data_IF_724069474124
#
_entry.id   IF_724069474124
#
_cell.length_a   1.000
_cell.length_b   1.000
_cell.length_c   1.000
_cell.angle_alpha   90.00
_cell.angle_beta   90.00
_cell.angle_gamma   90.00
#
_symmetry.space_group_name_H-M   'P 1'
#
loop_
_entity.id
_entity.type
_entity.pdbx_description
1 polymer ?
#
# COMPACT_ATOMS: atom_id res chain seq x y z
N UNK A 1 8.67 18.56 -9.01
CA UNK A 1 8.84 17.02 -9.65
C UNK A 1 7.55 16.54 -9.48
N UNK A 2 7.06 15.96 -8.62
CA UNK A 2 6.06 15.03 -8.88
C UNK A 2 4.85 15.48 -10.15
N UNK A 3 4.37 16.51 -9.95
CA UNK A 3 3.23 16.96 -11.26
C UNK A 3 4.62 16.66 -12.83
N UNK A 4 5.68 17.42 -12.70
CA UNK A 4 6.69 17.43 -13.78
C UNK A 4 6.67 15.55 -14.16
N UNK A 5 6.63 14.55 -13.67
CA UNK A 5 7.08 13.28 -13.91
C UNK A 5 5.31 13.02 -14.32
N UNK A 6 4.28 13.28 -13.23
CA UNK A 6 2.58 12.95 -14.24
C UNK A 6 2.69 14.07 -15.94
N UNK A 7 3.37 14.95 -16.28
CA UNK A 7 3.11 16.11 -16.94
C UNK A 7 3.72 15.08 -18.05
N UNK A 8 5.06 14.79 -17.88
CA UNK A 8 5.99 14.09 -18.71
C UNK A 8 5.11 12.56 -19.22
N UNK A 9 4.63 12.03 -18.08
CA UNK A 9 4.16 10.04 -18.97
C UNK A 9 2.89 10.83 -19.70
N UNK A 10 2.44 11.74 -19.46
CA UNK A 10 0.96 12.22 -20.17
C UNK A 10 1.43 12.67 -21.66
N UNK A 11 2.23 13.49 -21.70
CA UNK A 11 3.20 13.98 -22.65
C UNK A 11 3.85 13.03 -23.81
N UNK A 12 4.22 11.73 -22.95
CA UNK A 12 4.53 10.71 -23.62
C UNK A 12 3.64 10.05 -23.93
N UNK A 13 2.24 9.97 -23.33
CA UNK A 13 1.65 8.78 -24.27
C UNK A 13 1.00 9.67 -25.09
N UNK A 14 0.49 10.82 -25.07
CA UNK A 14 -0.23 11.75 -26.51
C UNK A 14 0.52 12.18 -27.01
N UNK A 15 1.91 11.53 -27.18
CA UNK A 15 3.07 11.98 -28.40
C UNK A 15 3.11 12.98 -28.51
N UNK A 16 3.21 14.00 -27.89
CA UNK A 16 3.27 15.32 -27.72
C UNK A 16 3.98 16.39 -26.63
N UNK A 17 5.22 16.60 -26.73
CA UNK A 17 5.65 16.98 -25.81
C UNK A 17 5.62 18.55 -25.69
N UNK A 18 6.01 19.13 -24.17
CA UNK A 18 6.09 19.81 -23.58
C UNK A 18 4.68 21.31 -23.62
N UNK A 19 3.26 20.47 -24.23
CA UNK A 19 2.25 20.77 -24.07
C UNK A 19 1.81 21.70 -22.71
N UNK A 20 1.54 23.16 -22.86
CA UNK A 20 1.04 23.32 -21.73
C UNK A 20 -0.86 22.83 -21.62
N UNK A 21 -1.07 22.46 -20.52
CA UNK A 21 -2.55 21.88 -20.10
C UNK A 21 -3.15 22.99 -19.29
N UNK A 22 -4.28 22.94 -20.06
CA UNK A 22 -5.23 24.00 -19.04
C UNK A 22 -5.96 22.74 -17.11
N UNK A 23 -6.34 23.43 -16.80
CA UNK A 23 -6.58 22.60 -15.36
C UNK A 23 -7.31 21.59 -15.59
N UNK A 24 -8.43 21.98 -16.48
CA UNK A 24 -9.55 21.45 -16.23
C UNK A 24 -9.68 19.96 -17.35
N UNK A 25 -8.71 20.31 -18.50
CA UNK A 25 -7.78 19.51 -19.18
C UNK A 25 -7.13 18.29 -18.53
N UNK A 26 -5.99 18.26 -17.51
CA UNK A 26 -5.22 17.90 -16.87
C UNK A 26 -6.18 17.11 -15.72
N UNK A 27 -7.17 17.69 -14.65
CA UNK A 27 -8.00 16.61 -14.16
C UNK A 27 -8.99 15.95 -14.23
N UNK A 28 -9.15 16.18 -15.64
CA UNK A 28 -10.39 14.90 -16.39
C UNK A 28 -9.55 14.08 -17.53
N UNK A 29 -7.93 14.07 -18.02
CA UNK A 29 -7.04 13.29 -18.51
C UNK A 29 -7.36 11.83 -17.67
N UNK A 30 -7.44 10.98 -18.16
CA UNK A 30 -7.09 9.73 -17.61
C UNK A 30 -6.10 9.30 -16.74
N UNK A 31 -4.78 9.74 -17.08
CA UNK A 31 -3.56 9.15 -16.46
C UNK A 31 -3.71 10.21 -15.33
N UNK A 32 -4.22 11.12 -15.10
CA UNK A 32 -4.05 12.34 -13.82
C UNK A 32 -5.50 10.89 -13.03
N UNK A 33 -6.43 10.97 -13.76
CA UNK A 33 -7.57 10.04 -12.50
C UNK A 33 -7.06 8.94 -11.77
N UNK A 34 -6.04 8.12 -12.77
CA UNK A 34 -5.00 6.76 -12.40
C UNK A 34 -4.39 7.07 -10.88
N UNK A 35 -4.16 8.27 -10.22
CA UNK A 35 -3.38 9.13 -9.52
C UNK A 35 -4.46 9.20 -8.41
N UNK A 36 -5.69 9.08 -8.55
CA UNK A 36 -6.42 9.99 -7.36
C UNK A 36 -7.17 8.50 -6.93
N UNK A 37 -6.77 7.30 -7.52
CA UNK A 37 -7.43 5.82 -7.03
C UNK A 37 -7.41 5.70 -5.59
N UNK A 38 -6.37 5.76 -4.89
CA UNK A 38 -7.60 5.91 -3.02
C UNK A 38 -7.65 7.11 -2.36
N UNK A 39 -7.50 8.16 -3.26
CA UNK A 39 -7.92 9.49 -2.83
C UNK A 39 -9.51 9.60 -3.36
N UNK A 40 -9.84 8.90 -3.97
CA UNK A 40 -11.55 8.70 -4.34
C UNK A 40 -12.03 8.06 -3.37
N UNK A 41 -11.37 7.60 -2.40
CA UNK A 41 -12.26 6.14 -1.34
C UNK A 41 -13.08 7.34 -0.17
N UNK A 42 -12.29 8.39 -0.31
CA UNK A 42 -12.96 9.14 0.71
C UNK A 42 -13.65 10.31 0.15
N UNK A 43 -13.21 10.73 -1.51
CA UNK A 43 -14.02 11.55 -1.76
C UNK A 43 -15.13 11.24 -2.27
N UNK A 44 -15.75 10.53 -3.03
CA UNK A 44 -17.17 9.90 -3.20
C UNK A 44 -17.84 9.78 -2.06
N UNK A 45 -17.44 9.56 -0.66
CA UNK A 45 -17.90 9.62 0.53
C UNK A 45 -18.76 11.49 0.84
N UNK A 46 -17.36 11.97 0.44
CA UNK A 46 -17.53 13.64 0.75
C UNK A 46 -18.37 14.39 -0.35
N UNK A 47 -18.57 13.74 -1.52
CA UNK A 47 -19.34 14.32 -2.48
C UNK A 47 -20.67 13.21 -2.72
N UNK A 48 -20.83 12.71 -2.04
CA UNK A 48 -22.19 11.76 -2.13
C UNK A 48 -22.46 10.86 -3.43
N UNK A 49 -21.10 10.66 -4.21
CA UNK A 49 -21.65 9.82 -5.34
C UNK A 49 -22.23 8.48 -5.06
N UNK A 50 -23.47 8.63 -6.22
CA UNK A 50 -24.19 7.70 -5.68
C UNK A 50 -23.56 6.14 -6.12
N UNK A 51 -24.46 5.05 -5.45
CA UNK A 51 -23.30 3.68 -5.70
C UNK A 51 -24.28 3.42 -7.34
N UNK A 52 -23.22 2.33 -7.34
CA UNK A 52 -23.30 1.58 -8.90
C UNK A 52 -23.56 0.36 -8.50
N UNK A 53 -24.45 -0.49 -9.82
CA UNK A 53 -23.91 -2.26 -9.95
C UNK A 53 -22.48 -2.45 -9.58
N UNK A 54 -21.08 -1.47 -10.19
CA UNK A 54 -20.20 -1.90 -10.74
C UNK A 54 -19.19 -1.37 -9.31
N UNK A 55 -19.76 -0.50 -8.60
CA UNK A 55 -19.37 0.18 -7.14
C UNK A 55 -19.68 -0.87 -6.00
N UNK A 56 -20.42 -1.48 -5.54
CA UNK A 56 -20.62 -2.30 -5.33
C UNK A 56 -20.36 -3.79 -5.53
N UNK A 57 -20.27 -4.44 -6.58
CA UNK A 57 -19.52 -5.23 -7.06
C UNK A 57 -17.66 -5.58 -6.78
N UNK A 58 -17.25 -4.02 -6.93
CA UNK A 58 -15.76 -3.80 -6.68
C UNK A 58 -15.47 -3.71 -4.96
N UNK A 59 -16.55 -3.17 -4.34
CA UNK A 59 -16.86 -3.29 -3.29
C UNK A 59 -15.24 -2.51 -3.03
N UNK A 60 -14.92 -2.28 -1.22
CA UNK A 60 -13.82 -0.91 -0.76
C UNK A 60 -12.55 -1.80 -1.07
N UNK A 61 -11.74 -1.21 -1.01
CA UNK A 61 -10.13 -1.40 -1.27
C UNK A 61 -10.05 -1.45 0.21
N UNK A 62 -8.78 -2.47 0.67
CA UNK A 62 -8.66 -2.84 2.19
C UNK A 62 -6.59 -3.07 1.90
N UNK A 63 -6.49 -3.80 3.16
CA UNK A 63 -5.21 -4.27 3.09
C UNK A 63 -4.84 -4.87 4.43
N UNK A 64 -4.07 -5.88 4.50
CA UNK A 64 -3.32 -6.49 5.18
C UNK A 64 -1.69 -6.51 5.62
N UNK A 65 -1.13 -6.09 6.84
CA UNK A 65 0.37 -5.92 7.05
C UNK A 65 0.57 -6.26 8.13
N UNK A 66 2.11 -6.75 7.85
CA UNK A 66 2.48 -7.33 9.30
C UNK A 66 3.96 -6.91 9.03
N UNK A 67 4.56 -6.26 10.32
CA UNK A 67 5.82 -6.27 10.60
C UNK A 67 6.70 -7.13 11.93
N UNK A 68 7.00 -8.51 11.21
CA UNK A 68 7.42 -9.65 12.41
C UNK A 68 8.82 -9.60 12.83
N UNK A 69 9.40 -9.45 13.54
CA UNK A 69 10.56 -9.31 14.34
C UNK A 69 11.21 -11.11 14.76
N UNK A 70 12.09 -11.52 14.23
CA UNK A 70 12.65 -13.08 14.27
C UNK A 70 13.59 -13.11 15.33
N UNK A 71 13.39 -13.90 16.18
CA UNK A 71 14.59 -14.35 16.89
C UNK A 71 15.37 -15.72 16.80
N UNK A 72 16.76 -16.46 16.36
CA UNK A 72 17.04 -17.51 17.04
C UNK A 72 17.85 -17.79 18.56
N UNK A 73 18.18 -19.08 18.16
CA UNK A 73 18.42 -19.60 19.62
C UNK A 73 19.14 -18.23 20.80
N UNK A 74 18.65 -18.28 21.70
CA UNK A 74 19.07 -17.03 22.95
C UNK A 74 19.06 -15.73 22.02
N UNK A 75 18.40 -14.33 22.79
CA UNK A 75 17.64 -13.68 21.96
C UNK A 75 18.59 -12.83 20.92
N UNK A 76 18.97 -13.05 20.35
CA UNK A 76 19.30 -12.46 19.28
C UNK A 76 18.73 -12.21 17.70
N UNK A 77 18.33 -10.93 17.30
CA UNK A 77 17.46 -10.95 16.62
C UNK A 77 18.05 -10.87 14.99
N UNK A 78 17.35 -12.26 14.69
CA UNK A 78 17.78 -12.86 13.20
C UNK A 78 17.37 -11.81 12.07
N UNK A 79 16.36 -11.52 11.81
CA UNK A 79 15.83 -10.38 11.16
C UNK A 79 14.38 -9.97 11.40
N UNK A 80 14.13 -8.84 10.45
CA UNK A 80 13.07 -8.12 11.06
C UNK A 80 12.29 -8.39 9.08
N UNK A 81 11.13 -8.77 9.14
CA UNK A 81 10.25 -9.07 8.00
C UNK A 81 9.06 -7.85 8.18
N UNK A 82 9.01 -7.15 6.52
CA UNK A 82 8.20 -6.11 6.66
C UNK A 82 7.02 -6.46 5.50
N UNK A 83 5.55 -7.23 6.04
CA UNK A 83 5.21 -7.99 4.40
C UNK A 83 3.92 -6.87 4.17
N UNK A 84 3.39 -6.47 3.18
CA UNK A 84 2.16 -6.19 2.93
C UNK A 84 1.10 -6.90 1.65
N UNK A 85 -0.27 -7.06 2.18
CA UNK A 85 -1.26 -7.70 1.13
C UNK A 85 -2.61 -6.88 0.66
N UNK A 86 -2.42 -5.95 -0.50
CA UNK A 86 -3.15 -5.10 -1.40
C UNK A 86 -4.82 -6.37 -1.27
N UNK A 87 -5.43 -5.72 -1.07
CA UNK A 87 -7.16 -5.81 -1.23
C UNK A 87 -7.73 -4.83 -2.55
N UNK A 88 -8.17 -5.06 -3.36
CA UNK A 88 -9.01 -4.63 -4.31
C UNK A 88 -8.92 -5.33 -5.32
N UNK A 89 -10.22 -4.80 -6.64
CA UNK A 89 -10.93 -5.26 -6.80
C UNK A 89 -10.09 -6.28 -8.37
N UNK A 90 -9.97 -7.64 -8.44
CA UNK A 90 -9.58 -8.21 -9.57
C UNK A 90 -9.33 -7.63 -10.98
N UNK A 91 -10.03 -6.66 -11.57
CA UNK A 91 -9.64 -6.10 -12.30
C UNK A 91 -8.62 -5.12 -12.27
N UNK A 92 -7.97 -4.59 -11.19
CA UNK A 92 -6.94 -4.17 -11.30
C UNK A 92 -5.64 -4.88 -11.15
N UNK A 93 -5.50 -6.08 -11.56
CA UNK A 93 -4.31 -6.89 -11.32
C UNK A 93 -3.46 -7.03 -12.48
N UNK A 94 -3.05 -5.90 -13.30
CA UNK A 94 -2.24 -5.71 -14.07
C UNK A 94 -1.63 -4.52 -13.34
N UNK A 95 -0.68 -5.41 -12.79
CA UNK A 95 0.67 -4.84 -12.05
C UNK A 95 2.36 -4.77 -12.51
N UNK A 96 2.65 -3.62 -12.08
CA UNK A 96 3.93 -3.34 -12.27
C UNK A 96 4.81 -3.47 -11.11
N UNK A 97 5.76 -3.90 -10.84
CA UNK A 97 6.84 -3.42 -10.03
C UNK A 97 7.93 -2.67 -10.73
N UNK A 98 7.94 -0.95 -9.30
CA UNK A 98 8.87 0.30 -10.16
C UNK A 98 10.02 0.13 -9.37
N UNK A 99 11.13 0.82 -10.08
CA UNK A 99 12.15 1.44 -9.26
C UNK A 99 12.51 2.89 -9.75
N UNK A 100 12.29 3.70 -9.23
CA UNK A 100 12.56 4.94 -9.64
C UNK A 100 14.15 5.58 -9.02
N UNK A 101 14.76 6.29 -10.00
CA UNK A 101 16.19 7.10 -9.05
C UNK A 101 15.84 8.43 -9.72
N UNK A 102 16.09 9.35 -9.15
CA UNK A 102 16.10 10.85 -9.19
C UNK A 102 17.31 11.13 -8.95
N UNK A 103 17.83 12.34 -9.60
CA UNK A 103 19.26 12.91 -9.26
C UNK A 103 19.13 14.27 -8.93
N UNK A 104 18.21 14.09 -7.37
CA UNK A 104 17.86 14.89 -6.03
C UNK A 104 19.02 15.64 -5.50
N UNK A 105 19.75 14.37 -5.26
CA UNK A 105 20.26 14.67 -4.08
C UNK A 105 19.76 14.36 -2.27
N UNK A 106 18.15 13.88 -2.55
CA UNK A 106 17.58 13.72 -1.54
C UNK A 106 18.12 12.37 -0.88
N UNK A 107 17.39 11.73 0.42
CA UNK A 107 18.05 10.85 0.98
C UNK A 107 16.91 9.41 0.53
N UNK A 108 15.92 9.78 0.00
CA UNK A 108 14.90 8.91 -0.53
C UNK A 108 15.38 9.05 -2.05
N UNK A 109 16.07 9.64 -2.64
CA UNK A 109 16.25 9.76 -4.45
C UNK A 109 16.25 8.40 -5.36
N UNK A 110 16.25 7.54 -4.51
CA UNK A 110 15.81 6.28 -4.97
C UNK A 110 14.83 5.03 -4.15
N UNK A 111 13.99 5.28 -4.76
CA UNK A 111 12.57 4.05 -4.03
C UNK A 111 12.40 2.71 -5.16
N UNK A 112 12.13 1.95 -4.47
CA UNK A 112 11.11 1.09 -5.16
C UNK A 112 9.58 0.13 -4.57
N UNK A 113 8.66 -0.12 -5.41
CA UNK A 113 6.99 -0.12 -5.01
C UNK A 113 6.82 -1.24 -5.72
N UNK A 114 5.64 -1.64 -5.19
CA UNK A 114 4.29 -2.17 -6.22
C UNK A 114 3.63 -1.09 -6.24
N UNK A 115 3.08 -1.62 -7.54
CA UNK A 115 2.23 -0.39 -8.57
C UNK A 115 1.39 -1.17 -9.75
N UNK A 116 0.93 -0.17 -10.73
CA UNK A 116 -0.16 -0.49 -11.54
C UNK A 116 0.71 0.67 -12.95
N UNK A 117 0.24 -0.33 -13.96
CA UNK A 117 0.29 0.55 -15.02
C UNK A 117 -0.24 1.95 -15.24
N UNK A 118 0.49 3.12 -15.63
CA UNK A 118 -0.05 4.43 -15.47
C UNK A 118 -0.22 5.53 -14.03
N UNK A 119 0.12 4.58 -13.14
CA UNK A 119 -0.18 5.19 -11.71
C UNK A 119 1.78 5.53 -11.33
N UNK A 120 1.83 6.53 -10.93
CA UNK A 120 3.25 7.10 -10.32
C UNK A 120 3.14 7.08 -9.35
N UNK A 121 2.54 6.66 -8.44
CA UNK A 121 2.26 6.51 -6.87
C UNK A 121 2.29 4.94 -6.63
N UNK A 122 2.50 4.55 -5.51
CA UNK A 122 1.98 3.05 -5.03
C UNK A 122 0.57 3.32 -5.00
N UNK A 123 -0.51 2.69 -5.19
CA UNK A 123 -1.63 2.82 -4.25
C UNK A 123 -2.26 1.22 -3.79
N UNK A 124 -0.55 0.83 -3.10
CA UNK A 124 -1.05 -1.06 -2.52
C UNK A 124 -1.07 -0.18 -1.45
N UNK A 125 -0.48 0.22 -0.41
CA UNK A 125 0.78 0.76 -0.50
C UNK A 125 2.11 0.12 -0.26
N UNK A 126 3.44 -0.40 -0.80
CA UNK A 126 4.61 -0.61 -0.68
C UNK A 126 5.44 -0.09 -0.96
N UNK A 127 6.48 0.29 -0.06
CA UNK A 127 7.60 1.35 -1.05
C UNK A 127 9.24 1.09 0.08
N UNK A 128 10.37 0.62 -0.74
CA UNK A 128 11.12 0.16 0.03
C UNK A 128 12.01 1.84 -0.69
N UNK A 129 12.98 3.06 0.16
CA UNK A 129 13.48 3.67 0.03
C UNK A 129 15.52 3.76 -0.13
N UNK A 130 16.05 4.22 -0.75
CA UNK A 130 17.72 4.71 -0.82
C UNK A 130 18.06 5.19 0.65
N UNK A 131 17.00 5.78 1.44
CA UNK A 131 17.34 5.95 3.16
C UNK A 131 17.28 4.90 3.59
N UNK A 132 16.91 3.73 3.41
CA UNK A 132 16.15 2.19 4.38
C UNK A 132 15.46 2.55 5.11
N UNK A 133 14.27 3.28 4.66
CA UNK A 133 13.04 3.11 5.09
C UNK A 133 12.05 1.85 3.91
N UNK A 134 11.40 1.52 4.92
CA UNK A 134 10.80 0.11 4.56
C UNK A 134 9.13 0.85 4.52
N UNK A 135 8.24 1.25 4.04
CA UNK A 135 6.73 1.91 4.08
C UNK A 135 5.68 1.61 3.35
N UNK A 136 4.91 1.41 4.29
CA UNK A 136 3.48 0.68 3.81
C UNK A 136 2.38 1.06 4.47
N UNK A 137 1.07 0.55 4.02
CA UNK A 137 -0.18 1.51 5.01
C UNK A 137 -1.14 0.42 5.02
N UNK A 138 -2.16 0.55 5.36
CA UNK A 138 -3.76 -0.25 5.90
C UNK A 138 -4.49 1.11 5.45
N UNK A 139 -5.31 1.17 4.39
CA UNK A 139 -6.62 1.88 4.82
C UNK A 139 -7.45 1.93 5.93
N UNK A 140 -7.79 3.33 6.64
CA UNK A 140 -8.66 3.36 7.97
C UNK A 140 -9.92 3.86 7.81
N UNK A 141 -10.92 2.87 8.17
CA UNK A 141 -12.31 3.76 7.86
C UNK A 141 -12.57 4.79 8.59
N UNK A 142 -13.54 5.79 7.83
CA UNK A 142 -14.05 6.92 8.38
C UNK A 142 -15.39 7.02 8.43
N UNK A 143 -16.12 6.61 9.73
CA UNK A 143 -17.20 6.33 9.75
C UNK A 143 -17.97 7.46 10.38
N UNK A 144 -17.40 8.87 10.22
CA UNK A 144 -17.63 9.82 10.81
C UNK A 144 -18.11 10.96 9.61
N UNK A 145 -18.84 11.28 9.34
CA UNK A 145 -19.54 11.93 8.20
C UNK A 145 -19.06 13.73 8.27
N UNK A 146 -19.28 14.26 9.22
CA UNK A 146 -18.91 15.45 10.15
C UNK A 146 -17.44 15.90 9.28
N UNK A 147 -16.35 14.83 9.57
CA UNK A 147 -15.15 14.84 8.82
C UNK A 147 -15.12 15.41 7.55
N UNK A 148 -15.97 15.22 6.43
CA UNK A 148 -15.79 15.40 5.55
C UNK A 148 -15.66 17.18 4.90
N UNK A 149 -16.70 17.74 6.10
CA UNK A 149 -16.49 19.27 6.17
C UNK A 149 -14.82 19.49 6.28
N UNK A 150 -13.81 18.86 6.61
CA UNK A 150 -12.91 19.45 6.81
C UNK A 150 -11.81 19.37 5.56
N UNK A 151 -12.05 18.36 4.68
CA UNK A 151 -11.65 17.96 3.56
C UNK A 151 -11.82 19.49 2.60
N UNK A 152 -10.67 19.86 2.29
CA UNK A 152 -10.70 21.64 1.31
C UNK A 152 -9.67 21.33 0.44
N UNK A 153 -10.29 22.47 -0.91
CA UNK A 153 -9.03 22.74 -1.89
C UNK A 153 -7.73 22.76 -1.38
N UNK A 154 -7.88 23.49 -0.50
CA UNK A 154 -6.07 23.78 0.22
C UNK A 154 -5.44 23.28 1.37
N UNK A 155 -5.17 22.23 0.40
CA UNK A 155 -4.75 21.34 0.57
C UNK A 155 -3.69 20.37 -0.38
N UNK A 156 -3.09 19.26 -0.49
CA UNK A 156 -2.62 18.52 -0.88
C UNK A 156 -2.66 16.72 -1.17
N UNK A 157 -3.59 16.25 -2.07
CA UNK A 157 -3.80 15.01 -2.20
C UNK A 157 -2.41 13.87 -2.12
N UNK A 158 -3.11 12.60 -1.31
CA UNK A 158 -2.15 11.59 -0.81
C UNK A 158 -1.40 11.49 -1.90
N UNK A 159 -1.53 11.06 -2.86
CA UNK A 159 -0.71 10.75 -4.27
C UNK A 159 0.83 11.32 -4.02
N UNK A 160 0.60 12.85 -3.93
CA UNK A 160 1.89 13.77 -3.94
C UNK A 160 2.55 13.69 -2.55
N UNK A 161 1.51 13.96 -1.70
CA UNK A 161 2.18 13.76 -0.09
C UNK A 161 3.19 12.83 -0.30
N UNK A 162 2.50 11.70 -0.21
CA UNK A 162 3.71 10.14 0.19
C UNK A 162 4.58 10.21 -0.86
N UNK A 163 4.69 10.53 -1.80
CA UNK A 163 5.92 10.71 -3.00
C UNK A 163 6.93 11.63 -2.70
N UNK A 164 6.47 12.70 -2.11
CA UNK A 164 7.22 14.19 -1.01
C UNK A 164 7.89 13.63 -0.57
N UNK A 165 7.45 12.76 0.98
CA UNK A 165 7.50 12.07 2.26
C UNK A 165 8.75 10.61 1.71
N UNK A 166 8.62 10.01 0.83
CA UNK A 166 9.16 9.08 0.43
C UNK A 166 10.94 9.55 0.22
N UNK A 167 10.52 10.68 -0.80
CA UNK A 167 12.61 11.25 -1.68
C UNK A 167 12.82 11.56 -0.71
N UNK A 168 12.16 13.18 0.54
CA UNK A 168 12.91 14.05 1.33
C UNK A 168 13.62 13.01 2.84
N UNK A 169 12.52 12.04 3.36
CA UNK A 169 12.71 11.64 4.29
C UNK A 169 13.99 10.60 4.48
N UNK A 170 14.94 11.25 5.68
CA UNK A 170 16.23 10.35 6.30
C UNK A 170 15.49 8.86 6.95
N UNK A 171 14.42 9.40 8.00
CA UNK A 171 14.07 9.10 9.20
C UNK A 171 12.53 8.54 8.81
N UNK A 172 11.92 8.01 9.44
CA UNK A 172 10.31 7.64 9.99
C UNK A 172 9.30 9.12 10.66
N UNK A 173 10.31 9.25 11.26
CA UNK A 173 9.95 10.39 12.33
C UNK A 173 9.61 11.32 10.89
N UNK A 174 10.96 11.74 10.57
CA UNK A 174 11.04 12.75 9.42
C UNK A 174 9.77 12.77 8.18
N UNK A 175 9.80 11.34 7.82
CA UNK A 175 8.62 10.76 6.48
C UNK A 175 6.97 11.20 7.24
N UNK A 176 6.73 10.94 8.75
CA UNK A 176 5.14 11.37 9.50
C UNK A 176 5.61 12.86 9.16
N UNK A 177 6.54 13.94 9.33
CA UNK A 177 6.25 15.06 9.27
C UNK A 177 6.19 15.59 8.46
N UNK A 178 6.70 15.25 7.38
CA UNK A 178 6.50 15.78 5.85
C UNK A 178 5.24 15.40 5.18
N UNK A 179 4.85 13.80 5.57
CA UNK A 179 3.40 13.70 5.24
C UNK A 179 2.45 14.22 5.76
N UNK A 180 2.67 14.28 6.85
CA UNK A 180 1.47 15.41 7.46
C UNK A 180 1.11 16.67 6.93
N UNK A 181 2.01 17.37 5.89
CA UNK A 181 1.65 18.76 5.88
C UNK A 181 0.72 18.72 4.67
N UNK A 182 -0.40 20.00 4.88
CA UNK A 182 -1.26 19.98 3.46
C UNK A 182 -2.18 19.15 3.71
N UNK A 183 -2.35 18.45 4.64
CA UNK A 183 -3.28 16.81 4.97
C UNK A 183 -4.97 17.23 4.17
N UNK A 184 -4.58 16.21 2.97
CA UNK A 184 -6.13 16.62 2.18
C UNK A 184 -7.86 15.75 3.07
N UNK A 185 -7.09 14.89 4.08
CA UNK A 185 -8.17 14.15 4.46
C UNK A 185 -9.00 12.66 3.68
N UNK A 186 -7.83 12.73 2.68
CA UNK A 186 -8.23 11.94 1.52
C UNK A 186 -7.23 10.83 1.80
N UNK A 187 -7.81 9.31 0.89
CA UNK A 187 -6.94 8.27 1.06
C UNK A 187 -5.93 8.37 2.84
N UNK A 188 -7.57 8.02 3.49
CA UNK A 188 -7.18 7.91 5.44
C UNK A 188 -6.17 6.68 5.58
N UNK A 189 -5.15 6.74 5.83
CA UNK A 189 -4.46 5.22 6.26
C UNK A 189 -3.99 5.62 7.85
N UNK A 190 -3.82 4.21 7.94
CA UNK A 190 -2.76 3.51 8.81
C UNK A 190 -1.19 3.67 7.93
N UNK A 191 0.19 4.64 8.23
CA UNK A 191 1.26 4.26 7.57
C UNK A 191 2.02 3.79 8.93
N UNK A 192 3.22 2.98 8.00
CA UNK A 192 4.17 2.05 8.82
C UNK A 192 5.31 2.14 8.33
N UNK A 193 6.22 2.99 9.40
CA UNK A 193 7.38 3.25 8.88
C UNK A 193 8.67 2.88 9.44
N UNK A 194 8.82 1.54 9.08
CA UNK A 194 10.18 0.76 9.06
C UNK A 194 11.39 1.61 9.03
N UNK A 195 12.05 1.47 9.98
CA UNK A 195 13.66 2.26 9.28
C UNK A 195 14.49 1.13 9.92
N UNK A 196 15.27 0.43 8.83
CA UNK A 196 16.12 -0.65 9.04
C UNK A 196 17.67 -0.41 9.49
N UNK A 197 17.90 1.01 9.12
CA UNK A 197 19.30 1.87 9.76
C UNK A 197 19.43 1.49 11.45
N UNK A 198 18.03 1.27 12.03
CA UNK A 198 18.55 1.58 13.43
C UNK A 198 17.94 -0.05 13.58
N UNK A 199 17.88 -1.35 12.96
CA UNK A 199 17.81 -2.55 13.11
C UNK A 199 19.67 -2.88 12.88
N UNK A 200 20.39 -4.07 13.65
CA UNK A 200 21.73 -4.52 13.56
C UNK A 200 21.51 -6.29 13.29
N UNK A 201 21.75 -7.02 12.22
CA UNK A 201 21.34 -8.27 12.45
C UNK A 201 22.48 -8.77 13.72
N UNK A 202 22.05 -10.13 14.39
CA UNK A 202 22.94 -10.78 15.10
C UNK A 202 22.91 -10.29 16.57
N UNK A 203 22.59 -8.55 16.84
CA UNK A 203 22.79 -8.47 17.93
C UNK A 203 21.83 -9.00 19.21
N UNK A 204 22.11 -8.81 20.53
CA UNK A 204 21.54 -8.78 21.82
C UNK A 204 20.57 -7.83 21.61
N UNK A 205 20.86 -6.02 21.80
CA UNK A 205 20.73 -5.05 21.98
C UNK A 205 19.58 -4.64 20.71
N UNK A 206 18.56 -4.20 21.47
CA UNK A 206 17.16 -3.89 20.73
C UNK A 206 17.35 -1.84 20.54
N UNK A 207 16.93 -1.77 19.65
CA UNK A 207 16.82 -0.22 19.98
C UNK A 207 15.85 -0.05 20.52
N UNK A 208 15.70 0.51 21.26
CA UNK A 208 14.44 1.23 22.34
C UNK A 208 13.73 2.20 21.65
N UNK A 209 13.86 2.74 20.66
CA UNK A 209 12.94 4.04 19.70
C UNK A 209 13.55 4.08 18.46
N UNK A 210 13.01 4.44 17.53
CA UNK A 210 13.33 4.84 15.80
C UNK A 210 13.62 3.76 15.40
N UNK A 211 13.08 2.39 15.45
CA UNK A 211 12.59 1.37 14.41
C UNK A 211 11.51 1.66 13.92
N UNK A 212 10.35 1.76 14.44
CA UNK A 212 9.12 1.44 13.42
C UNK A 212 7.99 3.27 13.99
N UNK A 213 7.89 3.56 13.26
CA UNK A 213 6.97 4.86 13.13
C UNK A 213 5.68 4.47 12.55
N UNK A 214 4.55 4.92 13.14
CA UNK A 214 3.11 4.87 12.55
C UNK A 214 2.56 5.92 13.02
N UNK A 215 2.07 6.31 11.64
CA UNK A 215 1.07 7.70 11.48
C UNK A 215 -0.19 7.36 11.12
N UNK A 216 -1.19 8.16 11.38
CA UNK A 216 -2.75 7.66 11.39
C UNK A 216 -3.25 8.93 10.65
N UNK A 217 -3.95 8.71 9.60
CA UNK A 217 -4.66 10.21 8.92
C UNK A 217 -6.34 10.28 8.67
N UNK A 218 -6.82 11.11 9.30
CA UNK A 218 -8.23 11.44 9.19
C UNK A 218 -8.28 13.16 8.47
N UNK A 219 -8.97 13.56 8.19
CA UNK A 219 -9.55 15.08 7.49
C UNK A 219 -9.21 16.16 8.83
N UNK A 220 -8.18 17.06 8.41
CA UNK A 220 -7.48 17.81 8.90
C UNK A 220 -6.74 17.07 10.57
N UNK A 221 -6.73 16.00 10.19
CA UNK A 221 -6.06 14.82 11.96
C UNK A 221 -4.99 14.13 11.57
N UNK A 222 -4.01 14.17 11.99
CA UNK A 222 -2.69 13.14 11.98
C UNK A 222 -2.83 12.78 13.64
N UNK A 223 -2.33 11.45 13.96
CA UNK A 223 -1.23 10.87 14.61
C UNK A 223 -0.32 9.90 14.62
N UNK A 224 0.64 10.36 15.54
CA UNK A 224 1.90 9.46 14.99
C UNK A 224 2.37 9.55 16.21
N UNK A 225 3.54 8.61 16.38
CA UNK A 225 3.94 7.97 17.33
C UNK A 225 5.16 6.90 16.72
N UNK A 226 5.89 7.00 18.16
CA UNK A 226 7.20 5.66 17.57
C UNK A 226 6.75 4.06 18.15
N UNK A 227 5.91 3.72 17.65
CA UNK A 227 5.84 1.91 18.38
C UNK A 227 7.08 1.22 18.35
N UNK A 228 8.03 1.54 18.20
CA UNK A 228 9.32 0.37 18.78
C UNK A 228 9.16 -0.58 19.79
N UNK A 229 8.62 0.25 20.82
CA UNK A 229 8.50 -0.36 22.26
C UNK A 229 7.68 -1.74 22.03
N UNK A 230 6.33 -1.50 21.40
CA UNK A 230 5.49 -2.63 21.28
C UNK A 230 5.99 -3.31 19.77
N UNK A 231 6.92 -3.04 19.26
CA UNK A 231 6.88 -4.10 18.11
C UNK A 231 7.98 -5.03 18.82
N UNK A 232 8.77 -4.70 19.52
CA UNK A 232 9.95 -5.03 20.49
C UNK A 232 9.40 -6.20 21.22
N UNK A 233 8.04 -5.45 22.19
CA UNK A 233 7.52 -6.32 23.29
C UNK A 233 6.92 -7.14 22.38
N UNK A 234 6.00 -7.16 21.66
CA UNK A 234 5.07 -8.29 20.99
C UNK A 234 5.64 -9.25 20.20
N UNK A 235 6.88 -8.54 19.48
CA UNK A 235 7.63 -9.23 18.09
C UNK A 235 7.11 -9.03 16.78
N UNK A 236 6.07 -8.16 16.75
CA UNK A 236 5.33 -8.28 15.33
C UNK A 236 4.54 -6.72 15.52
N UNK A 237 3.92 -6.06 14.68
CA UNK A 237 3.20 -4.93 14.04
C UNK A 237 1.76 -5.70 13.13
N UNK A 238 0.87 -5.61 13.67
CA UNK A 238 0.16 -5.84 12.79
C UNK A 238 -0.83 -4.48 12.20
N UNK A 239 -1.45 -4.88 10.93
CA UNK A 239 -2.36 -3.80 10.87
C UNK A 239 -3.11 -4.28 9.76
N UNK A 240 -4.42 -3.96 9.87
CA UNK A 240 -5.90 -4.12 8.93
C UNK A 240 -6.94 -3.63 8.68
N UNK A 241 -6.81 -2.62 8.75
CA UNK A 241 -7.22 -1.23 7.99
C UNK A 241 -8.17 -0.18 9.73
N UNK A 242 -7.87 -0.77 10.50
CA UNK A 242 -8.25 -0.39 11.55
C UNK A 242 -7.49 0.50 12.04
N UNK A 243 -7.88 1.90 12.69
CA UNK A 243 -7.12 2.91 13.70
C UNK A 243 -6.86 2.59 15.02
N UNK A 244 -5.33 2.52 15.06
CA UNK A 244 -4.89 2.16 16.42
C UNK A 244 -4.64 3.23 17.58
N UNK A 245 -4.66 4.26 17.26
CA UNK A 245 -4.54 5.45 18.10
C UNK A 245 -6.25 5.89 18.67
N UNK A 246 -6.02 5.96 19.95
CA UNK A 246 -7.50 5.85 20.89
C UNK A 246 -8.16 7.21 20.07
N UNK A 247 -7.67 8.35 19.72
CA UNK A 247 -8.12 9.59 19.90
C UNK A 247 -8.52 9.52 18.16
N UNK A 248 -7.98 8.68 17.18
CA UNK A 248 -8.27 8.43 15.94
C UNK A 248 -9.44 7.86 15.43
N UNK A 249 -9.37 6.39 16.39
CA UNK A 249 -10.66 5.35 16.73
C UNK A 249 -11.98 5.79 17.32
N UNK A 250 -11.96 6.70 18.02
CA UNK A 250 -13.02 7.31 18.42
C UNK A 250 -13.47 8.68 17.75
N UNK A 251 -12.75 9.44 16.60
CA UNK A 251 -13.07 10.75 15.97
C UNK A 251 -13.50 10.04 14.32
N UNK A 252 -13.25 8.91 14.40
CA UNK A 252 -13.51 7.93 12.86
C UNK A 252 -14.76 7.07 13.04
N UNK A 253 -15.41 7.42 14.23
CA UNK A 253 -16.46 6.70 14.64
C UNK A 253 -16.41 5.07 15.08
N UNK A 254 -15.26 4.60 14.50
CA UNK A 254 -15.31 2.76 14.82
C UNK A 254 -15.40 2.19 16.15
N UNK A 255 -15.45 2.56 16.77
CA UNK A 255 -15.95 2.50 18.57
C UNK A 255 -17.52 2.02 18.06
N UNK A 256 -18.34 3.17 17.38
CA UNK A 256 -19.66 2.35 17.16
C UNK A 256 -19.92 0.86 16.11
N UNK A 257 -18.68 1.13 15.09
CA UNK A 257 -18.72 -0.18 14.44
C UNK A 257 -18.41 -1.35 14.87
N UNK A 258 -17.23 -1.43 16.32
CA UNK A 258 -17.02 -2.50 16.82
C UNK A 258 -17.98 -2.95 17.71
N UNK A 259 -18.47 -2.06 18.70
CA UNK A 259 -20.22 -2.25 19.30
C UNK A 259 -21.18 -2.80 18.34
N UNK A 260 -21.07 -2.85 17.24
CA UNK A 260 -22.43 -2.98 16.21
C UNK A 260 -21.76 -4.71 15.13
N UNK A 261 -20.69 -4.86 15.59
CA UNK A 261 -20.01 -5.96 14.45
C UNK A 261 -19.02 -6.94 15.00
N UNK A 262 -18.34 -6.55 16.29
CA UNK A 262 -17.17 -7.10 17.27
C UNK A 262 -15.82 -7.11 16.85
N UNK A 263 -15.16 -8.28 17.07
CA UNK A 263 -13.86 -8.20 16.47
C UNK A 263 -13.34 -8.59 15.02
N UNK A 264 -12.49 -8.19 14.17
CA UNK A 264 -12.27 -8.56 13.65
C UNK A 264 -11.08 -9.64 12.55
N UNK A 265 -10.00 -10.43 13.60
CA UNK A 265 -8.95 -10.94 13.31
C UNK A 265 -8.96 -11.79 12.76
N UNK A 266 -8.32 -12.63 11.51
CA UNK A 266 -8.72 -13.95 11.32
C UNK A 266 -7.97 -14.27 10.63
N UNK A 267 -8.00 -15.66 9.85
CA UNK A 267 -6.89 -16.75 9.26
C UNK A 267 -7.40 -17.16 7.65
N UNK A 268 -7.02 -17.36 7.04
CA UNK A 268 -7.41 -17.88 5.73
C UNK A 268 -7.95 -18.98 5.11
N UNK A 269 -8.10 -19.53 6.40
CA UNK A 269 -9.12 -20.79 6.44
C UNK A 269 -10.86 -20.45 6.75
N UNK A 270 -11.19 -19.58 6.51
CA UNK A 270 -12.08 -18.47 6.74
C UNK A 270 -13.47 -19.41 7.15
N UNK A 271 -13.50 -20.43 6.85
CA UNK A 271 -14.63 -21.79 6.92
C UNK A 271 -14.04 -22.59 8.00
N UNK A 272 -13.19 -22.27 8.49
CA UNK A 272 -12.97 -22.88 9.94
C UNK A 272 -12.67 -21.92 11.12
N UNK A 273 -12.37 -20.48 10.74
CA UNK A 273 -11.82 -19.65 11.63
C UNK A 273 -12.95 -19.21 12.30
N UNK A 274 -12.58 -19.27 13.59
CA UNK A 274 -13.91 -18.84 14.87
C UNK A 274 -14.26 -17.44 14.61
N UNK A 275 -13.32 -16.91 14.50
CA UNK A 275 -13.07 -14.90 14.76
C UNK A 275 -13.86 -14.39 12.49
N UNK A 276 -13.46 -15.69 11.78
CA UNK A 276 -14.52 -15.44 10.58
C UNK A 276 -16.00 -15.50 10.54
N UNK A 277 -16.48 -15.77 11.67
CA UNK A 277 -17.99 -16.36 11.64
C UNK A 277 -18.70 -14.68 11.57
N UNK A 278 -19.78 -14.69 11.06
CA UNK A 278 -20.89 -13.33 10.91
C UNK A 278 -22.23 -14.28 11.13
N UNK A 279 -22.81 -13.08 11.40
CA UNK A 279 -24.21 -13.15 11.34
C UNK A 279 -25.39 -13.05 9.95
N UNK A 280 -24.84 -14.10 9.07
CA UNK A 280 -24.41 -14.65 7.64
C UNK A 280 -24.92 -15.86 7.27
N UNK A 281 -25.27 -16.12 5.64
CA UNK A 281 -25.82 -17.41 5.57
C UNK A 281 -24.75 -17.31 3.85
N UNK A 282 -24.06 -18.21 4.28
CA UNK A 282 -23.66 -19.48 5.29
C UNK A 282 -22.66 -18.64 6.06
N UNK A 283 -22.74 -19.64 7.21
CA UNK A 283 -22.24 -18.69 8.81
C UNK A 283 -20.67 -18.04 8.94
N UNK A 284 -19.92 -17.62 7.64
CA UNK A 284 -18.78 -17.38 7.10
C UNK A 284 -18.97 -16.14 5.95
N UNK A 285 -18.00 -15.41 5.65
CA UNK A 285 -17.47 -14.60 4.66
C UNK A 285 -16.11 -14.78 4.59
N UNK A 286 -15.81 -15.16 2.92
CA UNK A 286 -14.26 -15.07 2.51
C UNK A 286 -13.92 -13.84 2.49
N UNK A 287 -14.28 -12.62 2.79
CA UNK A 287 -13.63 -11.25 2.85
C UNK A 287 -13.24 -11.28 4.48
N UNK A 288 -13.56 -12.24 5.31
CA UNK A 288 -12.90 -12.39 6.34
C UNK A 288 -11.84 -13.32 6.73
N UNK A 289 -10.55 -12.53 6.07
CA UNK A 289 -9.27 -13.92 5.87
C UNK A 289 -8.14 -12.91 5.91
N UNK A 290 -7.29 -12.82 6.00
CA UNK A 290 -5.78 -12.09 5.95
C UNK A 290 -5.37 -12.14 4.78
N UNK A 291 -5.96 -12.62 3.90
CA UNK A 291 -5.90 -12.47 1.90
C UNK A 291 -7.41 -12.82 1.85
N UNK A 292 -8.52 -12.10 1.69
CA UNK A 292 -9.67 -12.32 1.40
C UNK A 292 -9.74 -12.85 0.09
N UNK A 293 -11.22 -13.33 -0.28
CA UNK A 293 -11.78 -14.18 -1.65
C UNK A 293 -12.91 -13.52 -1.49
N UNK A 294 -13.38 -12.86 -1.62
CA UNK A 294 -14.81 -12.09 -1.71
C UNK A 294 -15.09 -13.19 -2.70
N UNK A 295 -14.91 -13.59 -4.26
CA UNK A 295 -15.34 -14.48 -5.14
C UNK A 295 -15.88 -15.76 -5.00
N UNK A 296 -15.64 -16.18 -3.88
CA UNK A 296 -15.74 -17.31 -3.12
C UNK A 296 -17.39 -17.51 -2.00
N UNK A 297 -17.50 -16.32 -1.78
CA UNK A 297 -18.98 -16.04 -1.35
C UNK A 297 -20.23 -16.52 -2.45
N UNK A 298 -21.09 -17.15 -1.77
CA UNK A 298 -22.04 -17.46 -2.93
C UNK A 298 -22.79 -15.78 -2.77
N UNK A 299 -23.42 -16.07 -4.39
CA UNK A 299 -24.28 -14.85 -4.69
C UNK A 299 -25.36 -14.78 -4.12
N UNK A 300 -26.35 -15.74 -3.84
CA UNK A 300 -27.39 -16.23 -3.04
C UNK A 300 -27.20 -16.16 -1.56
N UNK A 301 -26.51 -15.86 -1.09
CA UNK A 301 -25.73 -15.34 0.39
C UNK A 301 -26.42 -14.41 0.92
N UNK A 302 -26.77 -14.31 2.34
CA UNK A 302 -27.00 -13.46 2.95
C UNK A 302 -25.77 -12.71 4.31
N UNK A 303 -25.87 -11.14 3.59
CA UNK A 303 -25.00 -10.71 4.78
C UNK A 303 -25.44 -9.51 5.11
N UNK A 304 -24.65 -8.94 6.69
CA UNK A 304 -25.12 -8.19 7.30
C UNK A 304 -25.30 -6.87 6.47
N UNK A 305 -23.92 -6.65 5.92
CA UNK A 305 -24.36 -5.36 4.66
C UNK A 305 -22.83 -5.59 3.64
N UNK A 306 -23.38 -5.10 2.26
CA UNK A 306 -22.82 -5.49 1.12
C UNK A 306 -21.19 -6.03 1.32
N UNK A 307 -20.58 -4.78 1.64
CA UNK A 307 -18.77 -5.40 1.50
C UNK A 307 -18.47 -6.83 2.24
N UNK A 308 -19.36 -7.71 2.96
CA UNK A 308 -19.11 -9.09 3.01
C UNK A 308 -19.46 -10.31 2.06
N UNK A 309 -20.23 -9.69 1.02
CA UNK A 309 -21.08 -10.56 0.38
C UNK A 309 -19.94 -10.93 -1.29
N UNK A 310 -20.80 -11.21 -1.93
CA UNK A 310 -19.85 -11.88 -3.28
C UNK A 310 -19.31 -11.06 -4.13
N UNK A 311 -18.09 -10.55 -4.28
CA UNK A 311 -17.57 -9.31 -5.04
C UNK A 311 -16.34 -10.17 -5.98
N UNK A 312 -16.66 -9.15 -6.61
CA UNK A 312 -14.71 -9.02 -7.71
C UNK A 312 -13.85 -8.91 -6.88
N UNK A 313 -13.85 -8.72 -5.78
CA UNK A 313 -12.35 -7.85 -4.99
C UNK A 313 -11.81 -9.34 -3.78
N UNK A 314 -10.62 -8.82 -3.41
CA UNK A 314 -9.86 -9.77 -2.27
C UNK A 314 -8.50 -9.27 -2.27
N UNK A 315 -7.63 -9.89 -1.74
CA UNK A 315 -6.39 -9.97 -1.73
C UNK A 315 -5.78 -10.41 -3.31
N UNK A 316 -5.17 -9.14 -4.03
CA UNK A 316 -4.31 -9.37 -4.90
C UNK A 316 -2.97 -9.49 -5.36
N UNK A 317 -1.99 -9.37 -4.24
CA UNK A 317 -0.66 -9.79 -4.14
C UNK A 317 -0.01 -10.32 -2.27
N UNK A 318 1.11 -10.61 -2.33
CA UNK A 318 1.41 -9.76 -1.71
C UNK A 318 2.67 -9.41 -1.70
N UNK A 319 3.75 -8.69 -1.17
CA UNK A 319 4.97 -8.29 -1.12
C UNK A 319 5.74 -8.30 0.47
N UNK A 320 6.60 -8.89 0.16
CA UNK A 320 7.48 -8.67 1.92
C UNK A 320 9.11 -8.44 1.17
N UNK A 321 9.37 -7.99 2.11
CA UNK A 321 11.14 -7.52 2.07
C UNK A 321 11.50 -7.61 3.69
N UNK A 322 13.04 -7.72 4.20
CA UNK A 322 13.61 -7.90 5.09
C UNK A 322 14.94 -6.99 5.04
N UNK A 323 15.73 -7.10 6.33
CA UNK A 323 16.67 -6.69 6.42
C UNK A 323 17.71 -6.84 5.73
N UNK A 324 17.75 -7.68 4.66
CA UNK A 324 18.71 -8.03 3.70
C UNK A 324 18.45 -7.86 2.00
N UNK A 325 17.22 -7.62 2.20
CA UNK A 325 16.18 -7.38 0.25
C UNK A 325 16.54 -5.64 -0.12
N UNK A 326 16.07 -5.23 1.35
CA UNK A 326 16.32 -3.82 1.18
C UNK A 326 17.10 -3.04 1.11
N UNK A 327 18.65 -3.44 1.29
CA UNK A 327 20.27 -3.03 0.66
C UNK A 327 19.79 -2.40 -1.06
N UNK A 328 19.21 -3.65 -1.58
CA UNK A 328 19.13 -3.31 -2.67
C UNK A 328 17.88 -2.80 -3.48
N UNK A 329 16.78 -2.08 -2.26
CA UNK A 329 15.33 -1.78 -2.25
C UNK A 329 15.17 -3.51 -3.79
N UNK A 330 14.77 -4.41 -2.48
CA UNK A 330 14.34 -5.49 -3.18
C UNK A 330 13.09 -6.06 -2.50
N UNK A 331 12.35 -6.91 -3.10
CA UNK A 331 11.60 -7.40 -2.69
C UNK A 331 10.52 -8.63 -3.25
N UNK A 332 10.34 -9.81 -2.31
CA UNK A 332 9.39 -10.56 -3.05
C UNK A 332 8.52 -10.50 -3.11
N UNK A 333 7.65 -10.79 -4.10
CA UNK A 333 6.09 -10.40 -4.57
C UNK A 333 5.58 -11.71 -4.99
N UNK A 334 4.08 -11.97 -4.82
CA UNK A 334 3.13 -13.09 -5.68
C UNK A 334 2.27 -11.93 -6.00
N UNK A 335 1.82 -12.28 -7.04
CA UNK A 335 0.60 -11.74 -8.35
C UNK A 335 -0.75 -12.30 -7.99
N UNK A 336 -2.11 -12.08 -7.97
CA UNK A 336 -3.30 -12.60 -7.85
C UNK A 336 -3.50 -12.95 -6.39
N UNK A 337 -5.11 -13.68 -6.32
CA UNK A 337 -5.71 -14.44 -5.16
C UNK A 337 -4.72 -15.70 -4.39
N UNK A 338 -4.78 -15.56 -3.02
CA UNK A 338 -4.20 -16.77 -2.38
C UNK A 338 -5.39 -18.13 -2.62
N UNK A 339 -4.59 -18.93 -3.45
CA UNK A 339 -4.65 -20.15 -3.45
C UNK A 339 -4.38 -21.78 -2.88
N UNK A 340 -4.36 -21.29 -1.47
CA UNK A 340 -3.55 -21.97 -0.11
C UNK A 340 -4.21 -21.41 1.14
N UNK A 341 -5.47 -21.85 1.91
CA UNK A 341 -6.18 -23.40 1.65
C UNK A 341 -7.30 -23.11 0.27
N UNK A 342 -7.24 -22.53 -0.41
CA UNK A 342 -8.19 -21.91 -1.38
C UNK A 342 -8.16 -22.21 -2.65
N UNK A 343 -9.56 -22.17 -3.55
CA UNK A 343 -9.01 -22.68 -4.81
C UNK A 343 -8.85 -21.71 -5.97
N UNK A 344 -7.56 -21.68 -6.21
CA UNK A 344 -7.39 -21.16 -7.68
C UNK A 344 -8.27 -20.63 -8.08
N UNK A 345 -7.89 -19.13 -8.31
CA UNK A 345 -8.92 -18.33 -8.99
C UNK A 345 -8.65 -18.40 -10.86
N UNK A 346 -9.50 -18.48 -11.52
CA UNK A 346 -9.98 -18.57 -12.58
C UNK A 346 -11.24 -17.78 -13.21
N UNK A 347 -11.18 -17.01 -14.17
CA UNK A 347 -11.35 -15.47 -14.85
C UNK A 347 -12.41 -16.55 -15.36
N UNK A 348 -12.20 -17.44 -16.38
CA UNK A 348 -12.69 -18.44 -17.12
C UNK A 348 -14.03 -19.43 -15.79
N UNK A 349 -13.78 -19.21 -15.04
CA UNK A 349 -14.82 -20.46 -14.24
C UNK A 349 -15.51 -19.22 -13.42
N UNK A 350 -15.02 -17.79 -13.16
CA UNK A 350 -15.52 -17.55 -12.36
C UNK A 350 -17.40 -16.66 -13.19
N UNK A 351 -17.85 -16.17 -12.16
CA UNK A 351 -19.56 -15.12 -12.56
C UNK A 351 -19.12 -13.74 -12.95
N UNK A 352 -17.51 -13.18 -13.10
CA UNK A 352 -17.49 -11.91 -13.40
C UNK A 352 -16.80 -12.38 -14.67
N UNK A 353 -16.84 -13.67 -15.60
CA UNK A 353 -15.97 -13.43 -16.90
C UNK A 353 -16.03 -12.36 -17.75
N UNK A 354 -17.87 -12.20 -17.82
CA UNK A 354 -18.35 -11.20 -18.90
C UNK A 354 -18.68 -10.11 -18.14
N UNK A 355 -18.37 -9.80 -16.86
CA UNK A 355 -18.70 -8.40 -16.22
C UNK A 355 -17.83 -7.51 -15.68
N UNK A 356 -16.51 -8.15 -15.64
CA UNK A 356 -15.81 -7.49 -14.92
C UNK A 356 -14.64 -7.17 -15.98
N UNK A 357 -14.02 -6.10 -16.73
CA UNK A 357 -12.97 -5.92 -17.89
C UNK A 357 -11.58 -6.60 -17.12
N UNK A 358 -10.93 -7.08 -17.79
CA UNK A 358 -10.02 -7.79 -17.19
C UNK A 358 -8.71 -8.02 -18.22
N UNK A 359 -8.81 -7.27 -19.49
CA UNK A 359 -7.93 -6.67 -21.00
C UNK A 359 -6.42 -7.20 -20.04
N UNK A 360 -5.32 -8.07 -20.67
CA UNK A 360 -4.17 -7.90 -20.74
C UNK A 360 -3.84 -9.05 -19.12
N UNK A 361 -4.95 -9.60 -18.43
CA UNK A 361 -4.82 -10.20 -17.30
C UNK A 361 -4.89 -11.97 -17.88
N UNK A 362 -3.93 -12.68 -17.11
CA UNK A 362 -3.76 -14.49 -17.30
C UNK A 362 -5.29 -14.66 -16.96
N UNK A 363 -6.29 -15.53 -17.56
CA UNK A 363 -7.29 -16.14 -17.32
C UNK A 363 -6.93 -16.95 -15.81
N UNK A 364 -5.58 -17.74 -15.55
CA UNK A 364 -5.82 -18.22 -14.49
C UNK A 364 -4.24 -18.18 -13.03
N UNK A 365 -4.69 -17.54 -12.30
CA UNK A 365 -3.97 -16.76 -11.58
C UNK A 365 -3.25 -17.82 -10.33
N UNK A 366 -1.83 -18.33 -10.80
CA UNK A 366 -1.04 -19.63 -10.21
C UNK A 366 0.37 -19.13 -9.75
N UNK A 367 0.24 -18.20 -9.95
CA UNK A 367 1.74 -17.33 -9.92
C UNK A 367 2.75 -18.07 -8.33
N UNK A 368 3.78 -18.16 -8.84
CA UNK A 368 4.63 -18.12 -7.28
C UNK A 368 5.65 -17.26 -7.02
N UNK A 369 5.99 -17.02 -5.65
CA UNK A 369 6.17 -15.49 -5.14
C UNK A 369 7.64 -15.66 -5.58
N UNK A 370 8.01 -14.48 -6.34
CA UNK A 370 9.44 -14.07 -7.07
C UNK A 370 9.77 -13.04 -6.09
N UNK A 371 11.52 -13.36 -5.77
CA UNK A 371 12.23 -12.23 -5.29
C UNK A 371 12.75 -11.41 -6.60
N UNK A 372 12.20 -10.09 -6.44
CA UNK A 372 12.69 -9.27 -8.02
C UNK A 372 14.04 -8.51 -8.05
N UNK A 373 15.02 -8.95 -8.68
CA UNK A 373 16.44 -8.59 -9.38
C UNK A 373 16.25 -7.75 -10.25
N UNK A 374 16.74 -6.38 -9.97
CA UNK A 374 16.94 -5.06 -10.18
C UNK A 374 18.21 -5.47 -11.46
N UNK A 375 17.53 -4.98 -13.02
CA UNK A 375 18.54 -4.90 -13.50
C UNK A 375 19.66 -3.73 -13.41
N UNK A 376 20.47 -3.58 -13.58
CA UNK A 376 21.48 -2.41 -13.52
C UNK A 376 20.23 -1.01 -14.76
N UNK A 377 20.05 0.18 -13.63
CA UNK A 377 19.62 1.11 -14.82
C UNK A 377 20.61 1.93 -15.12
N UNK A 378 19.85 2.51 -16.73
CA UNK A 378 20.56 3.22 -17.72
C UNK A 378 21.61 4.32 -16.50
N UNK A 379 21.53 4.67 -15.71
CA UNK A 379 21.58 5.44 -14.42
C UNK A 379 22.60 4.98 -13.54
N UNK A 380 22.57 3.77 -13.34
CA UNK A 380 23.92 3.28 -12.73
C UNK A 380 25.13 2.72 -13.63
N UNK A 381 24.85 2.36 -15.14
CA UNK A 381 25.72 2.38 -16.09
C UNK A 381 26.41 3.45 -16.14
N UNK A 382 25.80 4.79 -16.43
CA UNK A 382 26.37 6.07 -16.68
C UNK A 382 26.91 6.54 -15.90
N UNK A 383 26.78 6.12 -14.24
CA UNK A 383 27.33 6.82 -13.14
C UNK A 383 29.17 5.78 -13.22
N UNK A 384 29.10 4.50 -13.14
CA UNK A 384 29.90 4.22 -13.45
C UNK A 384 31.10 4.13 -14.80
N UNK A 385 30.44 4.41 -15.80
CA UNK A 385 31.30 5.30 -16.61
C UNK A 385 31.87 6.58 -16.76
N UNK A 386 31.04 7.39 -15.77
CA UNK A 386 31.53 8.89 -15.10
C UNK A 386 32.69 8.60 -14.13
N UNK A 387 32.56 7.79 -13.12
CA UNK A 387 33.50 7.28 -12.17
C UNK A 387 34.64 6.86 -13.01
N UNK A 388 34.49 5.26 -13.76
CA UNK A 388 35.96 5.06 -14.70
C UNK A 388 36.56 6.34 -15.24
N UNK A 389 35.56 7.03 -15.95
CA UNK A 389 36.18 8.12 -16.54
C UNK A 389 37.25 9.57 -15.57
N UNK A 390 36.32 9.63 -14.57
CA UNK A 390 37.11 10.77 -13.52
C UNK A 390 38.52 9.64 -13.28
N UNK A 391 38.33 8.72 -12.66
CA UNK A 391 39.45 7.82 -11.83
C UNK A 391 40.56 7.64 -13.41
N UNK A 392 40.31 7.40 -14.49
CA UNK A 392 40.84 7.56 -15.44
C UNK A 392 42.00 8.58 -15.65
N UNK A 393 40.75 10.14 -15.13
CA UNK A 393 41.67 11.21 -15.69
C UNK A 393 42.61 11.41 -14.36
N UNK A 394 42.29 11.35 -13.08
CA UNK A 394 43.12 11.22 -12.14
C UNK A 394 44.81 10.46 -12.48
N UNK A 395 44.57 9.39 -13.15
CA UNK A 395 45.86 8.63 -13.85
C UNK A 395 46.63 9.42 -14.68
N UNK A 396 46.00 9.88 -15.74
CA UNK A 396 46.44 11.12 -16.59
C UNK A 396 47.69 12.20 -16.02
N UNK A 397 46.81 12.49 -14.39
CA UNK A 397 47.66 13.99 -13.61
C UNK A 397 48.33 13.59 -12.92
N UNK A 398 48.67 12.09 -12.49
CA UNK A 398 49.63 12.14 -11.74
C UNK A 398 51.08 11.77 -12.67
#
# INVERSE_FOLDING_TARGET
MTLNQLLGMIDGYEGTMGRTWAVEELVTHPLYLLQLAGDLEDLVGKFGKPETSRSILAGNGHCSALVKVIFNLLPNFSDVYFSHVTWSSYSTMLRVQKRYTFATGDPGQRYAFSGYPGSISSIDDFILTSSHLAIMETTIANYNERLYKLMTPNSILYWIRAQVAHRTSSSGIQWAKVFSRFNSGTYNNQWIILDYKMFKRGRRDHPSHGLLHVLEQLPNRTAHADMTHALIRNTYWPSYNRPYFPKIFELSGSEKMVKKYGDWYRSNNYTKDPLSVCECDPPYSAKNAISSRSDLNPPNGTYPFPSLGHQDSGATDMKMTNSKLIESLSFTAIAGPTHDPTPVFDWSTTSFENIVPHNGQPLRWTFKPITHQWSSSLYDKITQDDELLAEQQQRFTT
#
